data_IF_589526186597
#
_entry.id   IF_589526186597
#
_cell.length_a   1.000
_cell.length_b   1.000
_cell.length_c   1.000
_cell.angle_alpha   90.00
_cell.angle_beta   90.00
_cell.angle_gamma   90.00
#
_symmetry.space_group_name_H-M   'P 1'
#
loop_
_entity.id
_entity.type
_entity.pdbx_description
1 polymer ?
#
# COMPACT_ATOMS: atom_id res chain seq x y z
N UNK A 1 6.49 10.38 -6.79
CA UNK A 1 6.73 8.94 -5.82
C UNK A 1 5.78 9.37 -5.03
N UNK A 2 4.38 7.94 -4.85
CA UNK A 2 3.74 8.43 -3.43
C UNK A 2 4.04 7.29 -2.71
N UNK A 3 4.56 7.67 -1.00
CA UNK A 3 5.45 6.79 -0.57
C UNK A 3 4.09 6.66 0.75
N UNK A 4 4.21 6.10 2.18
CA UNK A 4 3.26 5.90 3.23
C UNK A 4 2.89 4.38 3.42
N UNK A 5 2.72 4.26 4.75
CA UNK A 5 3.03 3.09 5.55
C UNK A 5 1.64 2.46 4.83
N UNK A 6 1.24 0.73 4.91
CA UNK A 6 0.64 0.15 5.28
C UNK A 6 -0.62 0.65 4.76
N UNK A 7 -1.48 0.68 4.04
CA UNK A 7 -2.80 0.49 4.76
C UNK A 7 -3.19 2.33 4.26
N UNK A 8 -2.32 3.25 3.46
CA UNK A 8 -2.84 4.55 3.73
C UNK A 8 -3.69 4.83 2.33
N UNK A 9 -3.84 3.89 1.58
CA UNK A 9 -4.54 4.41 0.61
C UNK A 9 -3.88 4.72 -0.80
N UNK A 10 -2.24 4.34 -1.11
CA UNK A 10 -1.28 5.05 -1.98
C UNK A 10 -2.22 4.61 -3.06
N UNK A 11 -2.26 3.30 -3.69
CA UNK A 11 -2.79 2.99 -4.87
C UNK A 11 -4.00 3.42 -5.32
N UNK A 12 -4.87 3.91 -4.52
CA UNK A 12 -6.32 4.46 -5.16
C UNK A 12 -6.08 5.89 -4.86
N UNK A 13 -5.22 6.62 -4.62
CA UNK A 13 -4.59 7.70 -4.62
C UNK A 13 -3.57 8.04 -5.98
N UNK A 14 -3.12 7.24 -6.20
CA UNK A 14 -1.95 6.90 -7.71
C UNK A 14 -2.66 7.20 -8.99
N UNK A 15 -4.13 6.20 -8.68
CA UNK A 15 -5.09 5.90 -9.49
C UNK A 15 -6.01 7.21 -9.73
N UNK A 16 -5.87 8.27 -9.33
CA UNK A 16 -7.03 9.33 -9.09
C UNK A 16 -5.77 10.01 -9.64
N UNK A 17 -4.76 10.54 -9.62
CA UNK A 17 -3.14 11.22 -9.99
C UNK A 17 -3.12 10.31 -11.75
N UNK A 18 -3.39 9.37 -11.66
CA UNK A 18 -3.40 8.76 -13.18
C UNK A 18 -4.78 9.62 -14.10
N UNK A 19 -5.41 9.46 -13.20
CA UNK A 19 -6.69 9.94 -13.74
C UNK A 19 -6.82 11.41 -14.18
N UNK A 20 -6.15 12.43 -13.11
CA UNK A 20 -5.70 13.39 -13.42
C UNK A 20 -4.77 13.88 -14.44
N UNK A 21 -4.10 13.16 -14.68
CA UNK A 21 -2.73 13.22 -15.69
C UNK A 21 -3.50 13.34 -17.03
N UNK A 22 -4.23 12.38 -17.49
CA UNK A 22 -4.88 11.63 -18.51
C UNK A 22 -6.09 12.49 -19.29
N UNK A 23 -7.05 13.00 -18.12
CA UNK A 23 -7.85 14.21 -18.40
C UNK A 23 -7.10 15.33 -18.85
N UNK A 24 -5.79 15.87 -18.63
CA UNK A 24 -4.48 16.83 -19.28
C UNK A 24 -4.21 16.21 -20.34
N UNK A 25 -4.52 15.13 -20.86
CA UNK A 25 -4.28 14.75 -22.00
C UNK A 25 -2.54 13.62 -21.95
N UNK A 26 -2.09 13.87 -20.51
CA UNK A 26 -0.56 12.75 -20.30
C UNK A 26 -0.59 11.32 -20.66
N UNK A 27 0.07 11.28 -20.99
CA UNK A 27 0.57 9.87 -21.00
C UNK A 27 0.70 9.31 -19.94
N UNK A 28 0.38 8.11 -19.06
CA UNK A 28 1.08 8.02 -17.82
C UNK A 28 1.17 6.29 -17.54
N UNK A 29 2.05 6.57 -17.22
CA UNK A 29 3.02 4.93 -16.94
C UNK A 29 3.23 4.42 -15.33
N UNK A 30 2.80 3.67 -14.94
CA UNK A 30 3.04 3.04 -13.58
C UNK A 30 3.69 1.98 -12.99
N UNK A 31 4.49 2.51 -12.08
CA UNK A 31 5.19 1.20 -11.46
C UNK A 31 4.69 0.81 -10.30
N UNK A 32 4.26 0.08 -9.68
CA UNK A 32 3.96 -0.44 -8.34
C UNK A 32 5.17 -1.60 -8.01
N UNK A 33 5.19 -1.49 -6.72
CA UNK A 33 6.06 -2.32 -5.64
C UNK A 33 5.65 -3.08 -4.86
N UNK A 34 6.13 -4.54 -4.31
CA UNK A 34 5.90 -5.21 -3.70
C UNK A 34 6.83 -5.87 -2.76
N UNK A 35 7.03 -6.68 -1.75
CA UNK A 35 8.30 -7.42 -1.88
C UNK A 35 7.82 -9.50 -2.69
N UNK A 36 6.65 -9.41 -3.03
CA UNK A 36 6.32 -10.76 -3.75
C UNK A 36 5.41 -10.21 -5.06
N UNK A 37 5.42 -12.03 -5.90
CA UNK A 37 4.87 -11.77 -6.81
C UNK A 37 3.13 -11.54 -6.16
N UNK A 38 2.35 -11.24 -7.48
CA UNK A 38 0.63 -11.47 -7.44
C UNK A 38 0.11 -10.94 -6.63
N UNK A 39 0.32 -9.00 -7.15
CA UNK A 39 -0.08 -7.82 -6.42
C UNK A 39 -1.18 -7.84 -7.02
N UNK A 40 -2.78 -7.35 -5.81
CA UNK A 40 -3.71 -7.00 -6.03
C UNK A 40 -3.63 -5.12 -6.75
N UNK A 41 -2.45 -4.79 -6.04
CA UNK A 41 -2.58 -3.67 -6.63
C UNK A 41 -2.27 -3.13 -8.15
N UNK A 42 -1.05 -4.30 -8.55
CA UNK A 42 -0.97 -4.04 -10.04
C UNK A 42 -2.11 -4.94 -10.80
N UNK A 43 -3.19 -5.94 -10.03
CA UNK A 43 -4.69 -5.98 -11.36
C UNK A 43 -5.22 -5.00 -10.93
N UNK A 44 -5.36 -4.40 -9.79
CA UNK A 44 -6.38 -3.05 -10.01
C UNK A 44 -5.67 -1.89 -11.08
N UNK A 45 -4.83 -1.64 -11.34
CA UNK A 45 -4.46 -0.93 -12.00
C UNK A 45 -4.35 -1.15 -13.27
N UNK A 46 -3.92 -2.56 -13.86
CA UNK A 46 -4.07 -2.71 -15.24
C UNK A 46 -5.76 -3.31 -15.48
N UNK A 47 -6.81 -3.16 -14.94
CA UNK A 47 -8.16 -3.31 -14.43
C UNK A 47 -8.58 -2.02 -15.33
N UNK A 48 -7.91 -0.49 -14.83
CA UNK A 48 -8.03 0.50 -15.20
C UNK A 48 -7.36 0.87 -16.50
N UNK A 49 -6.76 -0.09 -17.30
CA UNK A 49 -6.22 0.47 -18.14
C UNK A 49 -4.75 1.20 -18.77
N UNK A 50 -4.05 1.12 -17.22
CA UNK A 50 -2.86 1.94 -17.50
C UNK A 50 -1.50 1.34 -17.75
N UNK A 51 -1.08 1.29 -18.39
CA UNK A 51 0.93 0.44 -18.55
C UNK A 51 1.37 0.52 -17.11
N UNK A 52 1.37 -0.98 -16.50
CA UNK A 52 1.99 -1.04 -15.10
C UNK A 52 3.09 -1.82 -15.68
N UNK A 53 4.15 -1.57 -14.44
CA UNK A 53 4.79 -2.40 -14.35
C UNK A 53 5.17 -2.78 -12.46
N UNK A 54 5.56 -3.97 -12.58
CA UNK A 54 5.86 -4.56 -10.84
C UNK A 54 7.53 -4.50 -10.66
N UNK A 55 7.53 -4.67 -9.79
CA UNK A 55 9.06 -4.58 -8.91
C UNK A 55 8.73 -5.42 -7.83
N UNK A 56 9.16 -6.56 -7.87
CA UNK A 56 9.37 -7.47 -6.70
C UNK A 56 10.35 -8.10 -5.97
N UNK A 57 9.98 -8.35 -4.70
CA UNK A 57 11.53 -9.31 -3.97
C UNK A 57 12.19 -7.93 -3.55
N UNK A 58 11.83 -6.99 -2.97
CA UNK A 58 12.27 -6.02 -2.59
C UNK A 58 12.10 -4.24 -2.83
N UNK A 59 12.26 -3.32 -2.33
CA UNK A 59 11.63 -2.02 -2.35
C UNK A 59 12.66 -1.66 -3.54
N UNK A 60 12.24 -0.45 -4.13
CA UNK A 60 12.82 0.18 -4.77
C UNK A 60 14.09 1.10 -4.82
N UNK A 61 14.44 1.16 -3.36
CA UNK A 61 15.75 1.41 -2.92
C UNK A 61 16.53 0.23 -3.01
N UNK A 62 16.38 -1.23 -2.56
CA UNK A 62 17.45 -2.30 -2.85
C UNK A 62 17.21 -2.57 -4.46
N UNK A 63 16.16 -2.49 -5.35
CA UNK A 63 15.83 -2.74 -6.08
C UNK A 63 16.37 -1.57 -7.97
N UNK A 64 17.14 -0.85 -7.40
CA UNK A 64 17.20 0.89 -8.19
C UNK A 64 17.57 0.34 -9.78
N UNK A 65 17.94 -0.79 -9.88
CA UNK A 65 18.29 -0.78 -11.38
C UNK A 65 17.24 -1.64 -11.99
N UNK A 66 16.27 -2.29 -11.04
CA UNK A 66 14.77 -2.82 -11.46
C UNK A 66 14.29 -1.57 -11.76
N UNK A 67 13.91 -0.67 -10.89
CA UNK A 67 13.00 0.75 -10.98
C UNK A 67 13.35 1.25 -12.32
N UNK A 68 14.51 1.61 -12.64
CA UNK A 68 15.09 2.12 -14.21
C UNK A 68 14.65 1.00 -15.39
N UNK A 69 14.94 -0.64 -15.17
CA UNK A 69 14.31 -1.01 -16.43
C UNK A 69 13.68 -1.36 -16.62
N UNK A 70 12.47 -1.22 -15.80
CA UNK A 70 10.53 -0.64 -15.63
C UNK A 70 10.67 0.02 -16.51
N UNK A 71 11.11 1.76 -15.97
CA UNK A 71 10.98 3.19 -16.60
C UNK A 71 11.31 2.96 -18.12
N UNK A 72 12.40 1.99 -18.83
CA UNK A 72 12.79 1.80 -19.77
C UNK A 72 12.03 0.34 -20.77
N UNK A 73 11.15 0.16 -19.89
CA UNK A 73 10.29 -1.00 -20.55
C UNK A 73 8.74 0.15 -20.89
N UNK A 74 8.35 0.30 -20.32
CA UNK A 74 7.23 1.57 -20.20
C UNK A 74 7.50 3.02 -21.02
N UNK A 75 8.54 3.17 -21.53
CA UNK A 75 9.31 4.33 -22.41
C UNK A 75 9.17 3.85 -23.78
N UNK A 76 9.75 2.29 -23.51
CA UNK A 76 9.07 1.53 -25.12
C UNK A 76 8.22 1.40 -25.52
N UNK A 77 7.09 0.97 -24.76
CA UNK A 77 5.92 0.20 -24.93
C UNK A 77 4.73 1.30 -25.25
N UNK A 78 5.07 2.42 -23.89
CA UNK A 78 4.00 2.97 -23.46
C UNK A 78 4.01 4.66 -24.11
N UNK A 79 5.38 5.10 -24.02
CA UNK A 79 6.01 6.61 -24.01
C UNK A 79 5.28 7.77 -22.95
N UNK A 80 5.70 6.74 -21.82
CA UNK A 80 4.35 7.83 -20.80
C UNK A 80 5.88 8.98 -20.88
N UNK A 81 4.58 10.15 -20.28
CA UNK A 81 4.91 11.17 -20.24
C UNK A 81 5.19 11.91 -18.75
N UNK A 82 4.65 10.81 -17.85
CA UNK A 82 4.49 11.03 -16.56
C UNK A 82 4.89 9.25 -15.90
N UNK A 83 5.47 9.26 -14.88
CA UNK A 83 5.64 7.81 -14.21
C UNK A 83 5.20 8.54 -12.73
N UNK A 84 4.27 7.33 -12.58
CA UNK A 84 4.12 7.08 -11.08
C UNK A 84 3.93 5.82 -10.72
N UNK A 85 5.10 6.22 -8.98
CA UNK A 85 5.71 5.28 -8.53
C UNK A 85 5.04 5.15 -7.42
N UNK A 86 4.68 3.99 -6.86
CA UNK A 86 4.19 3.47 -5.61
C UNK A 86 5.25 2.32 -4.69
N UNK A 87 6.01 2.60 -4.10
CA UNK A 87 7.06 2.25 -2.97
C UNK A 87 6.53 0.93 -2.38
N UNK A 88 7.29 0.05 -1.83
CA UNK A 88 6.55 -0.71 -0.35
C UNK A 88 6.51 -0.11 0.49
N UNK A 89 5.04 -0.26 1.03
CA UNK A 89 4.62 0.70 2.21
C UNK A 89 5.28 0.42 3.59
N UNK A 90 6.19 -0.44 3.93
CA UNK A 90 7.50 -1.00 4.97
C UNK A 90 8.57 0.09 4.63
N UNK A 91 8.44 0.66 3.74
CA UNK A 91 9.85 1.38 3.52
C UNK A 91 10.11 2.83 3.68
N UNK A 92 11.57 3.27 3.62
CA UNK A 92 11.91 4.52 4.11
C UNK A 92 13.30 5.13 3.44
N UNK A 93 13.38 5.82 3.42
CA UNK A 93 14.55 6.44 3.24
C UNK A 93 15.07 6.61 1.57
N UNK A 94 13.46 6.80 0.86
CA UNK A 94 13.50 7.22 -0.34
C UNK A 94 13.91 8.28 -0.90
N UNK A 95 14.33 9.45 -0.38
CA UNK A 95 15.02 10.35 -1.01
C UNK A 95 16.33 10.21 -0.95
N UNK A 96 16.98 9.72 -0.16
CA UNK A 96 18.64 9.59 -0.22
C UNK A 96 18.73 8.67 -1.08
N UNK A 97 17.93 7.14 -1.15
CA UNK A 97 18.55 5.79 -1.85
C UNK A 97 17.47 5.90 -3.31
N UNK A 98 16.56 6.69 -3.60
CA UNK A 98 15.68 6.49 -4.50
C UNK A 98 16.18 8.02 -5.97
N UNK A 99 15.51 9.17 -4.55
CA UNK A 99 14.61 10.37 -5.38
C UNK A 99 16.64 11.11 -6.23
N UNK A 100 17.19 10.85 -5.24
CA UNK A 100 18.33 11.55 -4.83
C UNK A 100 19.63 11.43 -6.18
N UNK A 101 19.60 9.61 -6.27
CA UNK A 101 20.15 8.54 -7.45
C UNK A 101 18.97 8.99 -8.94
N UNK A 102 18.48 9.03 -8.93
CA UNK A 102 17.46 9.63 -10.00
C UNK A 102 17.80 10.64 -10.31
N UNK A 103 17.75 11.59 -9.59
CA UNK A 103 18.31 12.96 -10.29
C UNK A 103 19.68 13.32 -10.35
N UNK A 104 20.39 12.81 -10.23
CA UNK A 104 22.30 12.74 -10.25
C UNK A 104 22.59 11.45 -11.31
N UNK A 105 21.78 10.34 -11.34
CA UNK A 105 22.01 9.69 -12.71
C UNK A 105 21.31 10.08 -13.58
N UNK A 106 20.57 10.21 -13.90
CA UNK A 106 19.15 10.47 -14.91
C UNK A 106 18.87 11.94 -14.80
N UNK A 107 19.33 12.87 -14.68
CA UNK A 107 18.91 13.84 -14.33
C UNK A 107 18.12 14.62 -16.00
N UNK A 108 18.73 14.47 -16.47
CA UNK A 108 18.53 14.87 -17.82
C UNK A 108 17.29 13.87 -18.63
N UNK A 109 16.87 12.88 -18.25
CA UNK A 109 16.37 11.68 -18.85
C UNK A 109 14.54 12.47 -18.02
N UNK A 110 14.76 12.53 -16.03
CA UNK A 110 13.91 12.59 -15.46
C UNK A 110 14.03 14.12 -15.04
N UNK A 111 12.71 14.67 -14.70
CA UNK A 111 12.25 15.48 -13.54
C UNK A 111 11.73 14.85 -12.47
N UNK A 112 12.21 14.60 -11.04
CA UNK A 112 11.81 14.39 -10.26
C UNK A 112 11.17 14.89 -9.27
N UNK A 113 9.83 14.84 -9.38
CA UNK A 113 8.80 15.74 -8.16
C UNK A 113 8.67 15.41 -6.92
N UNK A 114 7.99 16.29 -5.72
CA UNK A 114 8.27 16.13 -4.57
C UNK A 114 7.43 14.94 -4.07
N UNK A 115 8.34 14.07 -2.87
CA UNK A 115 8.28 13.53 -2.27
C UNK A 115 6.71 13.37 -1.71
N UNK A 116 5.67 12.80 -1.78
CA UNK A 116 4.25 12.86 -0.96
C UNK A 116 4.34 11.35 -0.18
N UNK A 117 3.68 11.41 0.99
CA UNK A 117 3.55 10.12 2.14
C UNK A 117 2.51 10.54 2.72
N UNK A 118 1.61 9.82 2.27
CA UNK A 118 0.14 9.11 2.83
C UNK A 118 0.35 8.52 4.02
N UNK A 119 -0.75 9.06 4.81
CA UNK A 119 -1.07 8.73 6.44
C UNK A 119 -2.76 8.47 6.25
N UNK A 120 -2.86 6.91 6.86
CA UNK A 120 -4.19 6.38 7.48
C UNK A 120 -4.16 7.70 8.65
N UNK A 121 -5.82 8.52 8.75
CA UNK A 121 -5.81 9.17 10.01
C UNK A 121 -5.77 8.36 11.15
N UNK A 122 -6.78 7.69 11.06
CA UNK A 122 -7.13 7.07 12.21
C UNK A 122 -5.89 6.19 13.11
N UNK A 123 -4.56 6.01 12.37
CA UNK A 123 -3.58 5.20 12.45
C UNK A 123 -2.84 6.62 12.78
N UNK A 124 -2.78 7.15 12.30
CA UNK A 124 -1.67 8.06 12.90
C UNK A 124 -2.12 8.96 14.28
N UNK A 125 -3.78 8.96 14.49
CA UNK A 125 -4.12 9.45 15.46
C UNK A 125 -3.07 8.30 16.92
N UNK A 126 -3.68 7.17 16.49
CA UNK A 126 -2.97 6.44 17.76
C UNK A 126 -1.09 6.56 17.55
N UNK A 127 -0.68 6.26 16.51
CA UNK A 127 0.72 6.32 16.65
C UNK A 127 1.33 7.96 17.33
N UNK A 128 0.75 9.00 16.95
CA UNK A 128 0.93 10.14 17.49
C UNK A 128 0.35 10.43 19.35
N UNK A 129 -0.13 9.04 19.37
CA UNK A 129 -0.90 9.40 21.00
C UNK A 129 -2.09 10.06 20.87
N UNK A 130 -2.87 10.91 20.49
CA UNK A 130 -4.15 11.29 20.23
C UNK A 130 -5.16 10.58 20.34
N UNK A 131 -5.20 9.39 20.03
CA UNK A 131 -6.09 8.78 20.35
C UNK A 131 -5.75 7.26 21.27
N UNK A 132 -6.68 6.72 21.78
CA UNK A 132 -6.42 5.45 22.15
C UNK A 132 -6.49 4.25 21.46
N UNK A 133 -5.71 3.06 21.87
CA UNK A 133 -6.30 1.89 20.86
C UNK A 133 -4.79 1.58 20.65
N UNK A 134 -4.53 -0.04 19.56
CA UNK A 134 -3.62 -0.34 19.49
C UNK A 134 -2.57 -0.06 19.03
N UNK A 135 -1.45 0.74 19.09
CA UNK A 135 -0.47 0.97 18.10
C UNK A 135 -0.02 -0.17 17.98
N UNK A 136 0.74 -0.14 16.77
CA UNK A 136 2.25 -0.82 16.51
C UNK A 136 3.46 -0.42 17.95
N UNK A 137 4.58 -1.78 17.74
CA UNK A 137 6.03 -1.28 18.23
C UNK A 137 6.38 -0.56 18.13
N UNK A 138 7.49 0.04 18.99
CA UNK A 138 8.46 1.01 18.70
C UNK A 138 9.46 1.29 17.64
N UNK A 139 9.37 -0.18 17.28
CA UNK A 139 10.81 -0.59 16.32
C UNK A 139 10.07 0.05 14.64
N UNK A 140 8.26 -0.48 14.78
CA UNK A 140 7.42 -0.39 13.37
C UNK A 140 6.85 1.16 13.26
N UNK A 141 7.09 1.95 14.73
CA UNK A 141 6.79 3.27 14.74
C UNK A 141 8.07 4.18 14.27
N UNK A 142 9.19 3.27 14.87
CA UNK A 142 10.80 4.21 13.90
C UNK A 142 10.30 4.07 12.23
N UNK A 143 9.94 3.17 11.74
CA UNK A 143 9.82 3.43 10.41
C UNK A 143 8.55 4.09 9.87
N UNK A 144 7.62 4.43 10.75
CA UNK A 144 6.26 5.09 10.58
C UNK A 144 6.81 6.60 10.23
N UNK A 145 7.45 6.63 11.50
CA UNK A 145 7.73 8.27 11.83
C UNK A 145 9.23 8.97 10.77
N UNK A 146 10.13 7.45 10.08
CA UNK A 146 11.23 8.27 9.15
C UNK A 146 10.62 8.43 8.17
N UNK A 147 9.52 7.51 7.52
CA UNK A 147 8.62 7.74 6.41
C UNK A 147 7.91 9.24 6.59
N UNK A 148 7.61 10.12 7.73
CA UNK A 148 7.02 10.92 7.64
C UNK A 148 8.31 12.27 7.69
N UNK A 149 9.40 11.77 8.15
CA UNK A 149 10.52 12.79 8.34
C UNK A 149 10.93 13.27 6.99
N UNK A 150 11.24 11.82 6.05
CA UNK A 150 11.88 12.03 4.47
C UNK A 150 10.36 13.18 4.01
N UNK A 151 9.39 12.93 4.14
CA UNK A 151 8.35 13.65 3.15
C UNK A 151 8.65 14.57 3.08
N UNK A 152 8.16 15.52 1.46
CA UNK A 152 8.29 17.08 0.83
C UNK A 152 7.04 17.51 1.67
N UNK A 153 6.01 15.99 1.21
CA UNK A 153 4.52 16.86 1.36
C UNK A 153 3.51 15.20 2.43
N UNK A 154 3.66 15.95 3.47
CA UNK A 154 2.46 14.65 4.25
C UNK A 154 1.05 14.99 3.93
N UNK A 155 0.29 14.12 3.10
CA UNK A 155 -1.12 13.87 3.04
C UNK A 155 -1.46 13.16 4.04
N UNK A 156 -2.74 13.85 4.67
CA UNK A 156 -4.18 12.90 5.66
C UNK A 156 -4.40 12.86 4.17
N UNK A 157 -4.70 11.11 4.31
CA UNK A 157 -5.56 10.77 2.95
C UNK A 157 -7.40 10.25 4.29
N UNK A 158 -8.07 9.86 3.02
CA UNK A 158 -9.33 9.43 4.02
C UNK A 158 -10.04 10.20 4.74
N UNK A 159 -10.10 11.70 4.69
CA UNK A 159 -10.44 12.76 5.60
C UNK A 159 -12.04 12.97 5.25
N UNK A 160 -12.46 12.06 4.63
CA UNK A 160 -13.89 11.06 4.65
C UNK A 160 -14.20 10.34 5.89
N UNK A 161 -13.33 10.10 7.04
CA UNK A 161 -13.50 9.60 8.46
C UNK A 161 -13.26 10.23 9.80
N UNK A 162 -12.61 11.67 9.04
CA UNK A 162 -12.47 12.51 10.35
C UNK A 162 -13.28 13.54 10.26
N UNK A 163 -14.01 14.00 11.69
CA UNK A 163 -14.79 15.63 11.93
C UNK A 163 -13.61 16.95 12.07
N UNK A 164 -14.03 17.58 11.80
CA UNK A 164 -13.48 19.01 11.55
C UNK A 164 -12.41 18.98 12.69
N UNK A 165 -12.67 18.78 14.00
CA UNK A 165 -11.90 18.91 15.03
C UNK A 165 -10.51 17.74 15.37
N UNK A 166 -11.15 16.39 14.72
CA UNK A 166 -10.02 15.59 14.98
C UNK A 166 -9.35 15.59 13.49
N UNK A 167 -9.43 16.38 12.57
CA UNK A 167 -8.79 16.53 11.39
C UNK A 167 -7.75 18.13 12.17
N UNK A 168 -8.03 19.13 12.36
CA UNK A 168 -7.50 20.09 13.42
C UNK A 168 -6.63 19.54 14.34
N UNK A 169 -6.63 18.69 15.21
CA UNK A 169 -5.72 18.25 15.60
C UNK A 169 -4.53 17.04 15.23
N UNK A 170 -4.68 16.50 14.25
CA UNK A 170 -4.23 15.68 13.81
C UNK A 170 -3.60 16.48 12.89
N UNK A 171 -3.70 17.59 12.11
CA UNK A 171 -3.03 18.07 11.52
C UNK A 171 -2.14 19.01 12.07
N UNK A 172 -2.70 19.68 13.14
CA UNK A 172 -1.25 20.42 14.72
C UNK A 172 -0.46 19.32 14.84
N UNK A 173 -0.93 17.98 15.08
CA UNK A 173 0.43 17.39 16.13
C UNK A 173 1.05 16.93 14.78
N UNK A 174 0.81 16.94 13.62
CA UNK A 174 1.79 16.68 12.26
C UNK A 174 2.43 17.84 12.27
N UNK A 175 1.79 19.00 12.28
CA UNK A 175 3.13 20.29 12.32
C UNK A 175 3.73 20.19 13.19
N UNK A 176 3.53 19.88 14.29
CA UNK A 176 4.21 20.34 15.96
C UNK A 176 5.60 19.28 16.05
N UNK A 177 5.33 18.25 15.02
CA UNK A 177 6.57 16.93 15.05
C UNK A 177 7.52 17.12 14.11
N UNK A 178 6.52 17.32 12.39
CA UNK A 178 7.17 17.46 11.32
C UNK A 178 7.19 19.50 10.74
N UNK A 179 7.72 19.85 11.42
CA UNK A 179 7.79 21.83 11.11
C UNK A 179 8.21 22.20 10.24
N UNK A 180 9.38 21.62 9.08
CA UNK A 180 9.65 21.96 8.25
C UNK A 180 8.18 21.38 7.12
N UNK A 181 7.88 20.35 7.03
CA UNK A 181 6.97 19.28 5.91
C UNK A 181 5.64 20.16 6.02
N UNK A 182 5.37 20.04 4.65
CA UNK A 182 3.90 20.61 4.59
C UNK A 182 2.62 19.91 4.97
N UNK A 183 1.81 19.54 5.53
CA UNK A 183 0.44 18.93 5.55
C UNK A 183 -0.47 19.53 4.66
N UNK A 184 -1.49 18.48 3.89
CA UNK A 184 -2.50 18.34 3.08
C UNK A 184 -3.25 17.27 3.23
N UNK A 185 -4.70 17.78 3.73
CA UNK A 185 -5.75 16.73 3.86
C UNK A 185 -6.80 17.08 2.79
N UNK A 186 -6.71 15.10 2.71
CA UNK A 186 -7.20 14.91 1.01
C UNK A 186 -8.25 13.68 1.01
N UNK A 187 -9.20 13.02 0.63
CA UNK A 187 -9.76 12.21 0.28
C UNK A 187 -9.83 11.44 -1.24
N UNK A 188 -8.74 10.16 -1.64
CA UNK A 188 -8.67 10.06 -2.55
C UNK A 188 -9.80 8.83 -2.71
N UNK A 189 -10.73 8.40 -1.97
CA UNK A 189 -12.09 7.97 -2.13
C UNK A 189 -12.89 9.09 -2.92
N UNK A 190 -13.46 10.21 -2.16
CA UNK A 190 -14.20 10.98 -2.45
C UNK A 190 -14.10 11.80 -3.59
N UNK A 191 -12.62 12.82 -3.47
CA UNK A 191 -12.10 13.29 -4.69
C UNK A 191 -11.76 14.39 -3.77
N UNK A 192 -11.68 14.51 -2.88
CA UNK A 192 -11.99 15.82 -1.88
C UNK A 192 -11.12 16.33 -1.85
N UNK A 193 -10.52 17.82 -2.36
CA UNK A 193 -8.93 18.25 -1.59
C UNK A 193 -7.74 18.09 -2.81
N UNK A 194 -8.09 17.20 -3.77
CA UNK A 194 -7.10 16.48 -4.38
C UNK A 194 -6.31 17.19 -5.36
N UNK A 195 -7.37 18.47 -5.82
CA UNK A 195 -6.37 19.29 -7.15
C UNK A 195 -4.88 20.51 -5.93
N UNK A 196 -5.47 20.86 -4.88
CA UNK A 196 -4.84 20.91 -3.57
C UNK A 196 -3.37 20.47 -3.56
N UNK A 197 -3.31 19.39 -3.53
CA UNK A 197 -2.11 18.33 -3.12
C UNK A 197 -1.58 17.83 -4.86
N UNK A 198 -2.52 17.87 -5.85
CA UNK A 198 -1.71 17.73 -6.99
C UNK A 198 -0.96 18.38 -7.51
N UNK A 199 -1.64 20.59 -7.45
CA UNK A 199 -1.12 21.64 -7.49
C UNK A 199 0.47 21.31 -6.95
N UNK A 200 0.89 21.03 -5.67
CA UNK A 200 2.16 20.88 -5.03
C UNK A 200 3.11 20.02 -6.02
N UNK A 201 2.72 18.91 -6.52
CA UNK A 201 3.40 17.89 -7.03
C UNK A 201 3.52 18.72 -8.72
N UNK A 202 3.81 19.72 -8.64
CA UNK A 202 4.09 20.49 -10.31
C UNK A 202 5.49 21.27 -9.33
N UNK A 203 5.44 21.99 -8.15
CA UNK A 203 6.15 22.36 -7.58
C UNK A 203 7.69 21.71 -7.71
N UNK A 204 8.95 22.64 -7.76
CA UNK A 204 10.59 21.96 -7.41
C UNK A 204 10.39 21.35 -6.11
N UNK A 205 11.31 20.18 -6.27
CA UNK A 205 11.78 19.60 -5.15
C UNK A 205 12.77 20.16 -4.24
N UNK A 206 12.09 20.89 -2.82
CA UNK A 206 12.46 21.44 -1.84
C UNK A 206 14.03 20.83 -1.70
N UNK A 207 15.27 21.70 -1.35
CA UNK A 207 16.78 21.12 -1.06
C UNK A 207 16.20 20.90 0.44
N UNK A 208 16.71 19.34 0.74
CA UNK A 208 17.10 19.20 2.17
C UNK A 208 18.07 18.23 2.36
N UNK A 209 18.78 18.21 3.53
CA UNK A 209 19.42 17.26 4.23
C UNK A 209 18.83 15.97 3.82
N UNK A 210 20.18 14.93 3.61
CA UNK A 210 19.53 13.35 3.78
C UNK A 210 18.88 13.28 5.09
N UNK A 211 18.66 12.47 5.64
CA UNK A 211 17.76 12.54 7.31
C UNK A 211 18.75 11.38 7.70
N UNK A 212 19.03 10.93 9.16
CA UNK A 212 19.76 10.08 9.78
C UNK A 212 18.92 8.77 9.82
N UNK A 213 19.31 7.83 9.71
CA UNK A 213 18.58 6.35 9.81
C UNK A 213 19.07 5.71 10.21
N UNK A 214 18.73 5.05 11.32
CA UNK A 214 19.46 3.28 11.63
C UNK A 214 18.88 2.90 11.34
N UNK A 215 19.38 1.94 10.43
CA UNK A 215 19.30 0.59 9.54
C UNK A 215 18.97 -0.38 10.24
N UNK A 216 19.85 -0.81 11.54
CA UNK A 216 19.44 -1.91 12.10
C UNK A 216 18.14 -1.71 13.18
N UNK A 217 17.70 -0.58 13.43
CA UNK A 217 16.16 -0.59 13.52
C UNK A 217 15.26 -0.20 12.49
N UNK A 218 15.37 0.23 11.54
CA UNK A 218 15.10 -0.13 10.24
C UNK A 218 14.41 -1.64 9.60
N UNK A 219 15.52 -2.12 9.95
CA UNK A 219 15.56 -3.52 9.44
C UNK A 219 14.86 -4.37 10.57
N UNK A 220 14.81 -3.93 11.56
CA UNK A 220 14.19 -4.61 13.15
C UNK A 220 12.58 -4.42 12.95
N UNK A 221 12.06 -3.34 12.97
CA UNK A 221 10.75 -2.94 12.29
C UNK A 221 10.19 -3.35 11.50
N UNK A 222 10.75 -3.87 9.87
CA UNK A 222 10.33 -4.37 8.83
C UNK A 222 10.02 -5.89 8.84
N UNK A 223 10.94 -6.27 9.75
CA UNK A 223 11.11 -7.57 10.54
C UNK A 223 10.28 -7.94 11.41
N UNK A 224 9.34 -6.91 11.99
CA UNK A 224 8.24 -7.19 13.13
C UNK A 224 7.17 -7.62 12.14
N UNK A 225 7.14 -7.03 11.12
CA UNK A 225 5.90 -7.33 9.96
C UNK A 225 5.54 -8.59 8.85
N UNK A 226 5.18 -9.53 9.63
CA UNK A 226 4.99 -10.88 8.64
C UNK A 226 4.08 -10.34 7.65
N UNK A 227 4.09 -10.92 6.38
CA UNK A 227 3.59 -11.11 5.19
C UNK A 227 3.39 -12.21 4.94
N UNK A 228 2.08 -12.23 4.13
CA UNK A 228 1.11 -13.48 3.83
C UNK A 228 0.54 -13.40 2.42
N UNK A 229 0.79 -13.72 1.58
CA UNK A 229 0.22 -14.01 0.36
C UNK A 229 -0.07 -15.10 0.17
N UNK A 230 -1.27 -15.50 -0.18
CA UNK A 230 -1.92 -16.38 -0.91
C UNK A 230 -2.86 -16.17 -2.11
N UNK A 231 -2.91 -17.38 -3.24
CA UNK A 231 -4.30 -17.48 -4.07
C UNK A 231 -4.16 -18.79 -4.05
N UNK A 232 -5.77 -18.56 -4.10
CA UNK A 232 -6.39 -20.07 -3.83
C UNK A 232 -7.80 -20.11 -5.06
N UNK A 233 -7.73 -21.48 -5.78
CA UNK A 233 -9.09 -21.52 -6.39
C UNK A 233 -10.31 -22.12 -5.76
N UNK A 234 -11.45 -21.55 -5.99
CA UNK A 234 -12.57 -21.96 -5.44
C UNK A 234 -13.54 -22.26 -5.93
N UNK A 235 -14.42 -23.70 -6.36
CA UNK A 235 -14.62 -24.57 -6.93
C UNK A 235 -16.29 -24.77 -5.90
N UNK A 236 -17.46 -24.82 -6.29
CA UNK A 236 -18.95 -25.32 -5.65
C UNK A 236 -19.53 -25.67 -6.82
N UNK A 237 -20.03 -26.89 -6.25
CA UNK A 237 -21.26 -27.21 -7.65
C UNK A 237 -22.63 -26.35 -7.19
N UNK A 238 -22.87 -25.71 -6.32
CA UNK A 238 -24.04 -25.34 -5.86
C UNK A 238 -23.53 -23.56 -6.39
N UNK A 239 -24.23 -22.79 -6.75
CA UNK A 239 -23.53 -21.08 -6.98
C UNK A 239 -23.80 -20.61 -5.30
N UNK A 240 -22.59 -19.99 -5.22
CA UNK A 240 -22.80 -19.36 -3.28
C UNK A 240 -22.36 -17.66 -3.68
N UNK A 241 -22.68 -17.53 -2.99
CA UNK A 241 -23.20 -15.59 -3.08
C UNK A 241 -21.01 -15.52 -2.58
N UNK A 242 -20.47 -14.56 -3.46
CA UNK A 242 -19.23 -14.91 -2.81
C UNK A 242 -18.39 -13.40 -2.50
N UNK A 243 -20.07 -12.35 -2.52
CA UNK A 243 -19.51 -11.22 -1.22
C UNK A 243 -19.67 -11.43 -0.13
N UNK A 244 -20.41 -12.19 0.15
CA UNK A 244 -20.55 -12.95 1.52
C UNK A 244 -19.41 -14.17 1.89
N UNK A 245 -18.91 -14.71 1.24
CA UNK A 245 -18.15 -15.20 1.26
C UNK A 245 -16.22 -14.83 1.83
N UNK A 246 -16.15 -13.63 1.27
CA UNK A 246 -15.61 -12.64 1.54
C UNK A 246 -15.64 -12.26 2.75
N UNK A 247 -16.36 -11.66 2.85
CA UNK A 247 -16.89 -10.81 4.00
C UNK A 247 -16.55 -11.89 5.44
N UNK A 248 -17.28 -13.19 5.42
CA UNK A 248 -17.20 -13.60 6.44
C UNK A 248 -15.30 -14.47 6.56
N UNK A 249 -15.01 -14.55 5.92
CA UNK A 249 -13.39 -14.71 5.26
C UNK A 249 -12.78 -13.82 6.41
N UNK A 250 -12.87 -12.67 6.32
CA UNK A 250 -12.46 -11.42 6.55
C UNK A 250 -12.56 -11.22 8.38
N UNK A 251 -13.39 -11.70 8.17
CA UNK A 251 -14.65 -11.40 10.11
C UNK A 251 -13.61 -12.90 10.96
N UNK A 252 -13.50 -13.95 10.19
CA UNK A 252 -12.97 -15.77 10.48
C UNK A 252 -11.31 -14.42 11.11
N UNK A 253 -10.32 -14.49 9.79
CA UNK A 253 -9.15 -13.70 9.87
C UNK A 253 -9.03 -12.84 10.90
N UNK A 254 -9.89 -11.45 10.96
CA UNK A 254 -9.77 -10.78 11.65
C UNK A 254 -10.00 -11.08 13.23
N UNK A 255 -10.87 -12.14 13.50
CA UNK A 255 -11.30 -12.76 14.93
C UNK A 255 -9.72 -13.07 15.36
N UNK A 256 -9.11 -13.94 14.53
CA UNK A 256 -7.86 -14.53 14.83
C UNK A 256 -6.92 -13.90 15.18
N UNK A 257 -6.41 -12.95 14.31
CA UNK A 257 -5.39 -12.51 14.84
C UNK A 257 -5.46 -11.42 15.75
N UNK A 258 -7.07 -11.31 16.46
CA UNK A 258 -7.22 -10.75 17.42
C UNK A 258 -7.31 -11.32 18.65
N UNK A 259 -7.27 -12.61 18.46
CA UNK A 259 -6.67 -13.54 19.68
C UNK A 259 -5.85 -14.02 19.61
N UNK A 260 -4.89 -13.99 19.26
CA UNK A 260 -3.18 -13.52 19.08
C UNK A 260 -3.01 -12.28 19.51
N UNK A 261 -3.51 -11.64 19.39
CA UNK A 261 -2.77 -9.89 19.66
C UNK A 261 -2.17 -10.07 18.24
N UNK A 262 -2.26 -10.23 17.03
CA UNK A 262 -1.58 -9.37 15.92
C UNK A 262 -2.45 -8.18 15.34
N UNK A 263 -1.45 -7.45 14.91
CA UNK A 263 -2.13 -6.18 14.60
C UNK A 263 -1.55 -6.04 12.87
N UNK A 264 -2.93 -5.85 12.11
CA UNK A 264 -3.02 -5.65 11.02
C UNK A 264 -2.48 -4.43 10.20
N UNK A 265 -0.86 -4.52 9.65
CA UNK A 265 -1.12 -3.12 9.12
C UNK A 265 -1.66 -2.83 7.48
N UNK A 266 -2.06 -4.07 6.62
CA UNK A 266 -2.80 -3.93 5.71
C UNK A 266 -3.18 -5.15 5.82
N UNK A 267 -4.86 -5.75 5.24
CA UNK A 267 -4.81 -6.92 4.71
C UNK A 267 -5.97 -6.39 3.77
N UNK A 268 -6.04 -7.31 2.30
CA UNK A 268 -6.76 -7.06 0.73
C UNK A 268 -6.79 -8.57 0.53
N UNK A 269 -8.32 -8.75 0.00
CA UNK A 269 -8.59 -9.33 -0.56
C UNK A 269 -9.33 -9.08 -2.22
N UNK A 270 -9.51 -10.05 -2.95
CA UNK A 270 -9.93 -10.09 -4.24
C UNK A 270 -9.91 -11.45 -4.48
N UNK A 271 -11.78 -11.54 -5.02
CA UNK A 271 -12.29 -12.48 -5.49
C UNK A 271 -12.74 -12.14 -7.36
N UNK A 272 -12.42 -13.29 -8.04
CA UNK A 272 -13.03 -13.00 -9.36
C UNK A 272 -13.33 -14.06 -10.08
N UNK A 273 -14.42 -14.53 -10.34
CA UNK A 273 -15.23 -15.60 -11.43
C UNK A 273 -13.86 -15.56 -12.56
N UNK A 274 -13.44 -17.56 -13.05
CA UNK A 274 -12.56 -17.45 -13.54
C UNK A 274 -13.08 -17.25 -15.26
N UNK A 275 -14.46 -16.62 -15.69
CA UNK A 275 -14.86 -16.55 -16.47
C UNK A 275 -16.20 -15.39 -16.18
N UNK A 276 -15.47 -14.34 -16.52
CA UNK A 276 -16.17 -12.87 -16.71
C UNK A 276 -15.04 -11.87 -16.26
N UNK A 277 -15.42 -10.81 -15.99
CA UNK A 277 -14.44 -9.56 -15.48
C UNK A 277 -15.35 -8.77 -14.22
N UNK A 278 -16.36 -9.29 -13.57
CA UNK A 278 -16.32 -9.23 -12.00
C UNK A 278 -15.56 -9.25 -11.32
N UNK A 279 -15.57 -8.49 -9.61
CA UNK A 279 -14.36 -8.21 -9.02
C UNK A 279 -14.84 -7.93 -7.77
N UNK A 280 -15.13 -8.96 -5.99
CA UNK A 280 -15.32 -8.40 -5.43
C UNK A 280 -13.51 -8.19 -4.53
N UNK A 281 -13.69 -6.71 -4.21
CA UNK A 281 -12.35 -6.18 -3.30
C UNK A 281 -12.73 -5.99 -1.76
N UNK A 282 -11.96 -6.60 -0.86
CA UNK A 282 -12.34 -6.35 0.16
C UNK A 282 -10.76 -5.97 0.97
N UNK A 283 -10.93 -4.71 1.55
CA UNK A 283 -10.38 -4.23 2.68
C UNK A 283 -10.32 -3.91 4.14
N UNK A 284 -9.00 -4.28 4.61
CA UNK A 284 -9.21 -3.75 6.04
C UNK A 284 -7.85 -3.46 7.02
N UNK A 285 -7.82 -2.47 7.13
CA UNK A 285 -6.13 -1.40 7.89
C UNK A 285 -6.40 -1.33 9.10
N UNK A 286 -7.03 -2.00 10.18
CA UNK A 286 -6.76 -2.14 11.41
C UNK A 286 -7.57 -3.23 11.56
N UNK A 287 -6.82 -3.99 13.07
CA UNK A 287 -7.53 -5.31 13.90
C UNK A 287 -8.75 -4.91 14.19
N UNK A 288 -8.99 -4.09 14.68
CA UNK A 288 -10.11 -3.60 15.46
C UNK A 288 -11.50 -2.76 14.36
N UNK A 289 -11.07 -2.36 13.19
CA UNK A 289 -11.64 -1.45 12.51
C UNK A 289 -12.68 -2.21 11.58
N UNK A 290 -13.22 -1.72 10.78
CA UNK A 290 -14.58 -2.41 10.08
C UNK A 290 -13.55 -2.72 8.83
N UNK A 291 -13.88 -3.79 8.14
CA UNK A 291 -13.28 -4.28 6.66
C UNK A 291 -14.06 -3.49 5.90
N UNK A 292 -13.59 -2.79 4.55
CA UNK A 292 -14.33 -2.34 3.32
C UNK A 292 -14.52 -2.97 2.16
N UNK A 293 -15.21 -2.83 1.49
CA UNK A 293 -16.07 -3.52 0.54
C UNK A 293 -15.88 -2.79 -1.12
N UNK A 294 -15.17 -2.11 -1.67
CA UNK A 294 -15.79 -0.94 -2.58
C UNK A 294 -15.82 -1.39 -3.93
N UNK A 295 -15.70 -2.58 -4.16
CA UNK A 295 -16.14 -3.55 -5.16
C UNK A 295 -17.08 -4.83 -5.10
N UNK A 296 -18.12 -5.08 -5.16
CA UNK A 296 -19.07 -6.18 -5.10
C UNK A 296 -18.97 -6.95 -6.24
N UNK A 297 -19.32 -8.56 -6.33
CA UNK A 297 -19.89 -9.13 -7.71
C UNK A 297 -21.06 -8.84 -7.29
N UNK A 298 -21.82 -8.77 -9.06
CA UNK A 298 -23.30 -8.70 -9.37
C UNK A 298 -24.04 -10.08 -9.12
N UNK A 299 -23.24 -11.44 -9.31
CA UNK A 299 -23.65 -12.46 -9.54
C UNK A 299 -23.05 -13.25 -8.26
N UNK A 300 -23.54 -14.82 -8.28
CA UNK A 300 -23.49 -15.28 -7.38
C UNK A 300 -22.48 -16.61 -8.24
N UNK A 301 -21.13 -17.29 -7.66
CA UNK A 301 -20.63 -17.86 -8.40
C UNK A 301 -20.63 -19.56 -7.87
N UNK A 302 -20.02 -20.53 -9.30
CA UNK A 302 -20.12 -21.38 -9.07
C UNK A 302 -18.01 -22.13 -8.81
N UNK A 303 -17.26 -20.36 -9.23
CA UNK A 303 -15.74 -20.65 -9.30
C UNK A 303 -15.08 -19.21 -8.62
N UNK A 304 -14.31 -19.43 -8.56
CA UNK A 304 -13.36 -18.27 -8.49
C UNK A 304 -11.51 -18.38 -8.23
N UNK A 305 -10.87 -17.21 -8.51
CA UNK A 305 -9.73 -16.88 -7.88
C UNK A 305 -9.81 -16.13 -7.04
N UNK A 306 -9.46 -16.93 -5.46
CA UNK A 306 -9.00 -15.96 -4.43
C UNK A 306 -7.85 -15.16 -4.47
N UNK A 307 -7.53 -14.31 -4.50
CA UNK A 307 -6.35 -13.82 -4.19
C UNK A 307 -6.12 -13.23 -2.43
N UNK A 308 -5.25 -13.49 -1.62
CA UNK A 308 -5.22 -12.80 -0.18
C UNK A 308 -4.04 -12.35 0.32
N UNK A 309 -3.91 -11.25 0.69
CA UNK A 309 -2.64 -10.70 0.90
C UNK A 309 -2.54 -9.89 2.06
N UNK A 310 -2.16 -10.15 3.30
CA UNK A 310 -2.10 -10.13 4.50
C UNK A 310 -1.05 -9.37 5.03
N UNK A 311 -0.54 -8.42 5.83
CA UNK A 311 0.34 -7.60 6.43
C UNK A 311 0.32 -7.27 7.86
N UNK A 312 1.02 -8.02 8.57
CA UNK A 312 0.32 -7.77 10.10
C UNK A 312 1.57 -7.70 11.09
N UNK A 313 1.69 -7.14 11.88
CA UNK A 313 2.90 -7.08 13.09
C UNK A 313 2.98 -8.47 13.89
N UNK A 314 3.79 -9.28 13.84
CA UNK A 314 3.07 -10.55 13.65
C UNK A 314 3.93 -11.58 12.91
N UNK A 315 4.03 -12.86 13.60
CA UNK A 315 4.45 -13.98 12.75
C UNK A 315 3.86 -14.31 11.51
N UNK A 316 4.72 -14.38 10.19
CA UNK A 316 4.34 -15.32 9.34
C UNK A 316 3.25 -16.56 9.45
N UNK A 317 4.28 -17.26 10.03
CA UNK A 317 3.61 -18.61 10.34
C UNK A 317 2.28 -18.59 11.00
N UNK A 318 2.05 -17.60 11.81
CA UNK A 318 1.01 -17.62 13.00
C UNK A 318 0.06 -16.86 11.69
N UNK A 319 0.35 -15.80 11.00
CA UNK A 319 -0.59 -15.34 9.76
C UNK A 319 -1.10 -16.14 8.58
N UNK A 320 -0.07 -17.02 8.17
CA UNK A 320 -0.57 -18.31 7.40
C UNK A 320 -1.40 -19.16 8.10
N UNK A 321 -1.53 -19.60 8.86
CA UNK A 321 -2.41 -20.61 9.90
C UNK A 321 -3.52 -19.99 9.92
N UNK A 322 -4.05 -18.59 10.42
CA UNK A 322 -4.99 -17.89 10.76
C UNK A 322 -5.47 -18.05 9.47
N UNK A 323 -4.97 -17.76 8.38
CA UNK A 323 -5.66 -17.22 6.93
C UNK A 323 -6.24 -18.70 6.55
N UNK A 324 -5.50 -19.68 6.40
CA UNK A 324 -5.73 -21.13 5.97
C UNK A 324 -6.65 -22.08 6.69
N UNK A 325 -6.95 -21.25 7.99
CA UNK A 325 -7.88 -22.22 8.88
C UNK A 325 -9.11 -21.20 8.82
N UNK A 326 -9.15 -19.94 8.62
CA UNK A 326 -10.53 -19.01 8.33
C UNK A 326 -10.67 -19.75 6.70
N UNK A 327 -9.99 -19.97 5.81
CA UNK A 327 -10.51 -20.31 4.63
C UNK A 327 -11.06 -21.86 4.54
N UNK A 328 -10.81 -22.58 5.19
CA UNK A 328 -11.54 -23.72 5.20
C UNK A 328 -12.72 -23.80 6.08
N UNK A 329 -12.97 -23.02 7.34
CA UNK A 329 -13.92 -23.06 8.26
C UNK A 329 -15.06 -22.44 7.08
N UNK A 330 -14.48 -21.44 6.12
CA UNK A 330 -15.61 -20.38 5.97
C UNK A 330 -16.18 -21.13 4.13
N UNK A 331 -15.13 -22.20 3.63
CA UNK A 331 -15.80 -22.83 2.79
C UNK A 331 -16.22 -23.82 2.71
N UNK A 332 -16.15 -24.59 4.60
CA UNK A 332 -17.25 -25.42 4.59
C UNK A 332 -17.99 -25.10 4.99
N UNK A 333 -18.67 -24.44 5.21
CA UNK A 333 -20.09 -23.66 5.61
C UNK A 333 -20.60 -23.27 4.32
N UNK A 334 -20.10 -22.73 3.28
CA UNK A 334 -20.81 -22.30 2.23
C UNK A 334 -20.65 -23.60 0.86
N UNK A 335 -20.24 -24.84 1.20
CA UNK A 335 -20.24 -25.55 0.22
C UNK A 335 -19.17 -25.72 -0.74
N UNK A 336 -17.86 -25.18 -0.59
CA UNK A 336 -16.75 -24.14 -1.60
C UNK A 336 -16.06 -25.72 -1.27
N UNK A 337 -15.27 -25.99 -2.35
CA UNK A 337 -14.28 -26.31 -1.98
C UNK A 337 -12.87 -25.60 -2.60
N UNK A 338 -11.49 -26.04 -1.43
CA UNK A 338 -10.70 -24.88 -2.11
C UNK A 338 -9.45 -25.85 -2.47
N UNK A 339 -8.78 -25.02 -3.11
CA UNK A 339 -7.20 -25.41 -3.62
C UNK A 339 -6.50 -24.52 -3.63
N UNK A 340 -5.42 -24.69 -2.80
CA UNK A 340 -4.19 -23.66 -2.57
C UNK A 340 -3.56 -23.48 -3.67
N UNK A 341 -3.12 -22.76 -4.59
CA UNK A 341 -2.23 -22.66 -5.84
C UNK A 341 -1.23 -21.80 -5.26
N UNK A 342 -0.70 -21.13 -4.78
CA UNK A 342 0.21 -20.15 -4.26
C UNK A 342 -0.21 -20.01 -2.81
N UNK A 343 0.97 -20.21 -2.09
CA UNK A 343 1.28 -19.34 -0.50
C UNK A 343 2.21 -18.95 -0.17
N UNK A 344 2.70 -17.64 0.41
CA UNK A 344 4.32 -17.45 1.13
C UNK A 344 4.26 -16.69 1.46
N UNK A 345 4.74 -16.96 2.78
CA UNK A 345 4.59 -15.92 4.12
C UNK A 345 6.13 -16.35 4.38
N UNK A 346 6.15 -14.69 5.21
CA UNK A 346 7.93 -14.38 4.92
C UNK A 346 8.09 -13.11 5.89
N UNK A 347 9.24 -12.67 6.84
CA UNK A 347 9.87 -11.22 7.38
C UNK A 347 9.92 -11.10 6.12
N UNK A 348 10.01 -9.68 5.83
CA UNK A 348 10.99 -8.61 5.07
C UNK A 348 12.63 -8.68 5.26
N UNK A 349 13.26 -9.10 4.17
CA UNK A 349 15.04 -8.83 4.42
C UNK A 349 15.01 -7.82 4.64
N UNK A 350 16.51 -7.55 5.36
CA UNK A 350 17.49 -6.03 5.75
C UNK A 350 17.55 -5.82 4.50
N UNK A 351 16.97 -3.89 4.66
CA UNK A 351 17.00 -3.28 3.65
C UNK A 351 18.63 -2.74 3.21
N UNK A 352 19.04 -3.48 1.96
CA UNK A 352 20.20 -3.23 0.99
C UNK A 352 20.08 -2.40 0.04
N UNK A 353 20.34 -1.12 0.35
CA UNK A 353 19.98 0.27 -0.91
C UNK A 353 21.44 -0.24 -1.80
N UNK A 354 21.20 0.10 -3.44
CA UNK A 354 21.67 0.41 -3.68
C UNK A 354 22.39 1.38 -4.23
N UNK A 355 21.77 2.74 -3.82
CA UNK A 355 22.84 3.77 -3.71
C UNK A 355 22.09 4.23 -2.23
N UNK A 356 22.82 5.18 -2.08
CA UNK A 356 22.30 6.11 -0.36
C UNK A 356 23.14 7.50 -1.09
N UNK A 357 22.68 8.24 -1.43
CA UNK A 357 23.47 9.93 -1.87
C UNK A 357 22.98 10.70 -0.96
N UNK A 358 23.90 11.40 -0.39
CA UNK A 358 23.52 12.88 -0.16
C UNK A 358 23.16 14.09 -1.35
N UNK A 359 22.73 15.07 -0.61
CA UNK A 359 22.68 15.98 -1.80
C UNK A 359 24.04 16.44 -2.49
N UNK A 360 23.91 16.61 -3.60
CA UNK A 360 25.90 17.39 -4.21
C UNK A 360 25.57 18.78 -3.16
#
# INVERSE_FOLDING_TARGET
MVGGFLGAGKTTALLRLAEHFTAQGRRVGLITNDQSQGLVDTSIVSARGYPVEEITGGCFCCRFRSLTDAADRLTRDARPEVFLAEPVGSCTDLRATVQYPLRRLYGDDYRVAPLSVLVDPLRAARMLGLEEGRAFSPKVKYVYEKQLEEADIIVINKSDLLSPERRDALERALKDQFRHTEVVTVSARTGTDLDVWFGRLSEPLASRPAMAVDYDLYAEGEALLGWLNATCRLLAVQPFDGNFFVQKLADRIQRGLAGERIEIAHFKMTLSPDHGSDLAVLNLVRTDGPHESPHLLGDELTDGELILNLRAEGDPVALNRIAMRGLEEVAREAGVTTKIEHSEHFRPARPEPTHRMAMP
#
